data_IF_223928978769
#
_entry.id   IF_223928978769
#
_cell.length_a   1.000
_cell.length_b   1.000
_cell.length_c   1.000
_cell.angle_alpha   90.00
_cell.angle_beta   90.00
_cell.angle_gamma   90.00
#
_symmetry.space_group_name_H-M   'P 1'
#
loop_
_entity.id
_entity.type
_entity.pdbx_description
1 polymer ?
#
# COMPACT_ATOMS: atom_id res chain seq x y z
N UNK A 1 -13.19 21.73 1.62
CA UNK A 1 -12.08 21.31 1.72
C UNK A 1 -11.22 20.01 1.41
N UNK A 2 -10.24 20.06 0.71
CA UNK A 2 -10.04 19.23 0.28
C UNK A 2 -8.58 18.65 0.78
N UNK A 3 -8.22 17.81 1.97
CA UNK A 3 -7.28 17.23 2.99
C UNK A 3 -6.17 16.47 1.75
N UNK A 4 -4.72 15.95 2.57
CA UNK A 4 -4.40 14.97 2.01
C UNK A 4 -4.29 14.04 3.30
N UNK A 5 -3.79 12.76 2.84
CA UNK A 5 -3.01 12.14 3.89
C UNK A 5 -1.68 11.79 4.12
N UNK A 6 -1.43 11.75 5.39
CA UNK A 6 0.16 12.10 5.71
C UNK A 6 0.43 10.82 6.48
N UNK A 7 1.15 9.89 6.32
CA UNK A 7 1.48 9.02 7.45
C UNK A 7 3.61 9.12 7.31
N UNK A 8 3.96 9.10 8.82
CA UNK A 8 5.76 8.96 8.79
C UNK A 8 5.73 7.17 9.40
N UNK A 9 6.74 6.60 9.08
CA UNK A 9 7.28 5.43 9.69
C UNK A 9 8.46 4.66 9.38
N UNK A 10 8.94 4.19 10.12
CA UNK A 10 10.41 3.63 9.80
C UNK A 10 10.55 2.38 8.46
N UNK A 11 11.27 2.80 7.73
CA UNK A 11 12.39 2.34 7.19
C UNK A 11 13.87 1.62 7.79
N UNK A 12 14.50 0.51 7.26
CA UNK A 12 15.39 0.08 7.57
C UNK A 12 16.84 0.57 6.69
N UNK A 13 16.39 1.28 5.07
CA UNK A 13 17.23 1.69 4.12
C UNK A 13 16.51 2.50 3.28
N UNK A 14 17.13 3.54 3.23
CA UNK A 14 16.86 4.86 2.10
C UNK A 14 16.74 4.59 0.42
N UNK A 15 17.79 3.77 0.43
CA UNK A 15 18.26 3.53 -1.01
C UNK A 15 16.91 1.98 -1.46
N UNK A 16 16.95 1.03 -0.94
CA UNK A 16 16.09 -0.28 -1.14
C UNK A 16 14.51 0.84 -0.94
N UNK A 17 14.48 1.54 -0.23
CA UNK A 17 13.05 2.47 -0.06
C UNK A 17 13.00 2.84 -1.28
N UNK A 18 13.87 3.93 -1.99
CA UNK A 18 13.68 4.50 -3.26
C UNK A 18 13.54 3.60 -4.62
N UNK A 19 14.41 2.31 -4.18
CA UNK A 19 14.15 1.41 -5.54
C UNK A 19 12.60 0.82 -5.49
N UNK A 20 11.90 0.49 -4.10
CA UNK A 20 10.65 -0.04 -3.99
C UNK A 20 9.25 1.02 -4.28
N UNK A 21 9.60 2.48 -3.40
CA UNK A 21 8.57 2.95 -3.36
C UNK A 21 8.47 3.95 -5.08
N UNK A 22 9.67 4.20 -5.20
CA UNK A 22 10.46 5.43 -6.68
C UNK A 22 9.95 3.55 -7.81
N UNK A 23 11.10 3.24 -8.20
CA UNK A 23 10.53 2.82 -9.33
C UNK A 23 9.77 1.29 -9.52
N UNK A 24 9.84 0.55 -8.15
CA UNK A 24 8.60 -0.39 -8.27
C UNK A 24 6.97 -0.24 -7.98
N UNK A 25 6.57 0.95 -7.32
CA UNK A 25 5.58 1.53 -7.00
C UNK A 25 4.92 2.54 -8.07
N UNK A 26 6.00 3.54 -8.89
CA UNK A 26 5.83 4.75 -9.50
C UNK A 26 5.95 5.68 -8.69
N UNK A 27 5.91 6.28 -7.42
CA UNK A 27 5.57 7.01 -6.74
C UNK A 27 6.81 8.04 -6.88
N UNK A 28 6.19 9.41 -6.83
CA UNK A 28 7.38 10.16 -6.95
C UNK A 28 8.24 10.40 -5.70
N UNK A 29 9.57 10.35 -5.77
CA UNK A 29 10.12 11.45 -4.70
C UNK A 29 9.87 12.68 -4.14
N UNK A 30 9.62 13.19 -3.04
CA UNK A 30 9.73 14.25 -2.59
C UNK A 30 10.72 14.71 -2.23
N UNK A 31 10.68 15.95 -1.13
CA UNK A 31 11.74 16.01 -0.09
C UNK A 31 12.50 14.79 0.91
N UNK A 32 14.20 15.26 0.73
CA UNK A 32 14.92 13.87 1.56
C UNK A 32 16.00 14.43 2.43
N UNK A 33 16.70 14.10 2.71
CA UNK A 33 17.29 13.95 4.13
C UNK A 33 18.33 12.88 4.30
N UNK A 34 19.84 12.68 4.62
CA UNK A 34 20.38 11.31 5.12
C UNK A 34 19.61 10.61 6.20
N UNK A 35 18.57 11.14 6.70
CA UNK A 35 17.98 9.88 7.37
C UNK A 35 16.23 9.81 7.14
N UNK A 36 15.95 10.91 6.29
CA UNK A 36 14.36 10.69 5.54
C UNK A 36 13.85 10.55 4.40
N UNK A 37 13.03 10.31 3.26
CA UNK A 37 12.64 10.61 2.28
C UNK A 37 11.17 10.44 2.38
N UNK A 38 10.42 11.71 1.55
CA UNK A 38 8.63 12.10 1.78
C UNK A 38 8.55 11.22 0.00
N UNK A 39 7.05 10.71 0.16
CA UNK A 39 6.98 10.18 -1.38
C UNK A 39 5.57 10.71 -1.29
N UNK A 40 5.50 11.13 -2.85
CA UNK A 40 4.12 11.32 -3.37
C UNK A 40 3.81 9.78 -3.62
N UNK A 41 2.87 9.26 -2.58
CA UNK A 41 2.17 7.97 -2.35
C UNK A 41 0.53 8.32 -2.84
N UNK A 42 0.49 8.26 -4.71
CA UNK A 42 -1.01 8.07 -5.20
C UNK A 42 -1.45 9.33 -4.66
N UNK A 43 -1.31 10.31 -4.72
CA UNK A 43 -2.03 11.59 -4.21
C UNK A 43 -1.76 11.75 -2.74
N UNK A 44 -1.35 11.44 -1.98
CA UNK A 44 -1.12 11.61 -0.58
C UNK A 44 0.51 11.26 -0.35
N UNK A 45 0.78 12.03 1.12
CA UNK A 45 2.41 11.94 1.38
C UNK A 45 2.39 10.56 2.22
N UNK A 46 3.70 10.20 2.01
CA UNK A 46 4.35 9.36 3.43
C UNK A 46 5.71 10.02 3.13
N UNK A 47 6.26 9.21 4.37
CA UNK A 47 7.38 10.48 5.08
C UNK A 47 8.16 9.09 5.74
N UNK A 48 9.09 8.07 4.75
CA UNK A 48 9.99 7.43 5.42
C UNK A 48 10.99 7.32 6.07
N UNK A 49 11.72 7.18 7.31
CA UNK A 49 12.55 7.75 8.39
C UNK A 49 13.34 6.52 8.58
N UNK A 50 14.62 6.54 8.59
CA UNK A 50 15.70 5.32 9.05
C UNK A 50 15.26 5.15 10.80
N UNK A 51 14.96 3.71 11.01
CA UNK A 51 14.71 3.83 12.22
C UNK A 51 14.43 1.98 12.26
N UNK A 52 13.82 1.62 13.64
CA UNK A 52 13.65 0.30 13.97
C UNK A 52 11.36 0.49 13.09
N UNK A 53 11.10 -0.63 12.37
CA UNK A 53 10.39 -0.80 11.21
C UNK A 53 8.79 -1.21 13.07
N UNK A 54 7.62 -0.91 12.85
CA UNK A 54 6.75 -1.18 13.70
C UNK A 54 6.41 -2.72 13.61
N UNK A 55 6.37 -3.08 15.16
CA UNK A 55 5.89 -4.56 15.03
C UNK A 55 4.83 -5.03 14.12
N UNK A 56 4.90 -6.33 13.18
CA UNK A 56 3.85 -6.55 12.83
C UNK A 56 3.42 -8.36 13.27
N UNK A 57 2.03 -8.27 13.12
CA UNK A 57 1.39 -9.28 13.92
C UNK A 57 0.40 -10.11 12.91
N UNK A 58 0.15 -10.95 12.63
CA UNK A 58 -1.29 -11.56 12.23
C UNK A 58 -2.36 -11.64 12.81
N UNK A 59 -2.67 -10.79 13.45
CA UNK A 59 -4.33 -10.62 13.98
C UNK A 59 -5.45 -9.61 13.74
N UNK A 60 -4.90 -9.31 11.99
CA UNK A 60 -6.54 -8.05 12.17
C UNK A 60 -7.06 -9.42 11.12
N UNK A 61 -8.44 -9.55 11.80
CA UNK A 61 -9.68 -9.99 11.06
C UNK A 61 -10.74 -9.89 10.08
N UNK A 62 -10.76 -10.01 8.83
CA UNK A 62 -11.24 -9.92 8.16
C UNK A 62 -12.48 -10.79 6.99
N UNK A 63 -13.44 -11.12 7.39
CA UNK A 63 -14.45 -12.03 7.17
C UNK A 63 -13.47 -13.45 8.05
N UNK A 64 -13.49 -14.42 6.94
CA UNK A 64 -12.20 -15.41 6.86
C UNK A 64 -10.93 -15.27 6.68
N UNK A 65 -10.58 -14.06 6.79
CA UNK A 65 -8.97 -14.37 6.61
C UNK A 65 -8.68 -13.20 7.68
N UNK A 66 -6.88 -13.75 7.90
CA UNK A 66 -6.32 -13.18 9.02
C UNK A 66 -4.91 -12.11 8.42
N UNK A 67 -4.84 -10.64 8.61
CA UNK A 67 -4.11 -10.15 7.52
C UNK A 67 -3.07 -9.43 8.43
N UNK A 68 -1.81 -9.34 7.96
CA UNK A 68 -0.51 -8.27 8.81
C UNK A 68 -1.31 -6.93 9.81
N UNK A 69 -0.92 -6.91 10.91
CA UNK A 69 -1.39 -5.38 11.45
C UNK A 69 -0.21 -5.08 12.50
N UNK A 70 0.01 -3.38 12.27
CA UNK A 70 -0.53 -2.16 11.18
C UNK A 70 -0.12 -2.70 9.86
N UNK A 71 -1.28 -2.45 8.63
CA UNK A 71 -0.22 -2.04 7.21
C UNK A 71 -1.30 -0.82 7.11
N UNK A 72 -0.43 -0.34 6.30
CA UNK A 72 -1.00 0.91 5.24
C UNK A 72 -1.41 0.47 4.12
N UNK A 73 -1.95 1.75 3.54
CA UNK A 73 -2.43 1.36 1.89
C UNK A 73 -2.96 2.55 0.86
N UNK A 74 -3.55 2.24 0.04
CA UNK A 74 -4.09 3.50 -1.07
C UNK A 74 -5.50 2.72 -1.34
N UNK A 75 -6.57 3.42 -1.59
CA UNK A 75 -7.63 2.89 -2.58
C UNK A 75 -7.28 3.55 -3.60
N UNK A 76 -7.27 3.05 -4.45
CA UNK A 76 -7.63 3.15 -5.98
C UNK A 76 -8.30 2.85 -6.80
N UNK A 77 -9.01 4.06 -8.04
CA UNK A 77 -9.62 3.28 -9.23
C UNK A 77 -9.43 2.08 -9.92
N UNK A 78 -10.21 1.50 -10.51
CA UNK A 78 -10.01 -0.07 -10.45
C UNK A 78 -8.95 -0.43 -11.71
N UNK A 79 -8.97 0.65 -12.61
CA UNK A 79 -7.87 0.85 -13.77
C UNK A 79 -6.83 0.83 -13.07
N UNK A 80 -6.48 2.01 -12.88
CA UNK A 80 -5.27 1.94 -11.44
C UNK A 80 -4.83 1.09 -10.92
N UNK A 81 -5.45 0.49 -9.54
CA UNK A 81 -5.20 -1.04 -9.47
C UNK A 81 -4.65 -2.01 -10.28
N UNK A 82 -5.50 -2.65 -11.23
CA UNK A 82 -4.86 -3.26 -12.41
C UNK A 82 -3.48 -3.32 -12.76
N UNK A 83 -3.08 -1.87 -13.18
CA UNK A 83 -2.41 -1.59 -13.54
C UNK A 83 -1.22 -1.88 -12.73
N UNK A 84 -1.46 -1.13 -11.59
CA UNK A 84 -0.52 -1.68 -10.06
C UNK A 84 -0.15 -3.35 -9.80
N UNK A 85 -1.13 -3.70 -9.73
CA UNK A 85 -0.78 -5.64 -9.69
C UNK A 85 0.10 -5.99 -10.86
N UNK A 86 -0.60 -5.55 -12.33
CA UNK A 86 0.31 -6.35 -13.66
C UNK A 86 2.15 -6.04 -13.23
N UNK A 87 2.34 -5.10 -12.46
CA UNK A 87 3.41 -3.85 -12.42
C UNK A 87 4.14 -4.52 -11.23
N UNK A 88 3.43 -4.96 -10.19
CA UNK A 88 4.32 -5.76 -9.01
C UNK A 88 4.31 -7.40 -9.47
N UNK A 89 3.47 -7.61 -10.05
CA UNK A 89 3.72 -8.90 -10.75
C UNK A 89 4.88 -9.35 -11.77
N UNK A 90 5.18 -8.74 -12.50
CA UNK A 90 6.30 -8.37 -13.57
C UNK A 90 7.69 -7.95 -12.63
N UNK A 91 7.51 -7.09 -12.03
CA UNK A 91 8.82 -7.30 -10.63
C UNK A 91 9.09 -8.33 -10.21
N UNK A 92 8.29 -8.95 -10.00
CA UNK A 92 8.36 -10.17 -8.97
C UNK A 92 8.10 -10.01 -7.44
N UNK A 93 7.45 -9.09 -7.14
CA UNK A 93 7.08 -8.88 -5.90
C UNK A 93 6.02 -9.96 -5.42
N UNK A 94 6.74 -10.58 -4.16
CA UNK A 94 5.95 -11.66 -3.38
C UNK A 94 4.81 -10.83 -2.29
N UNK A 95 3.48 -11.51 -2.77
CA UNK A 95 2.48 -11.29 -1.92
C UNK A 95 2.01 -12.25 -0.95
N UNK A 96 1.49 -11.33 0.33
CA UNK A 96 1.31 -12.22 1.35
C UNK A 96 -0.52 -12.25 0.84
N UNK A 97 -0.98 -11.68 0.44
CA UNK A 97 -2.25 -11.87 -0.37
C UNK A 97 -2.30 -11.37 -1.65
N UNK A 98 -2.38 -12.39 -2.58
CA UNK A 98 -2.32 -11.97 -4.45
C UNK A 98 -3.29 -11.03 -4.55
N UNK A 99 -3.31 -10.37 -5.94
CA UNK A 99 -4.65 -9.87 -6.39
C UNK A 99 -5.86 -10.77 -6.30
N UNK A 100 -6.48 -10.22 -5.38
CA UNK A 100 -8.07 -10.84 -5.26
C UNK A 100 -9.19 -9.75 -5.60
N UNK A 101 -10.56 -10.98 -5.89
CA UNK A 101 -11.85 -10.20 -5.97
C UNK A 101 -12.41 -10.42 -4.47
N UNK A 102 -12.97 -9.62 -3.91
CA UNK A 102 -13.42 -9.74 -2.14
C UNK A 102 -14.94 -9.17 -2.75
N UNK A 103 -16.06 -9.64 -2.01
CA UNK A 103 -17.62 -9.66 -1.89
C UNK A 103 -17.96 -9.55 -4.01
N UNK A 104 -17.73 -10.53 -4.33
CA UNK A 104 -17.62 -10.36 -6.10
C UNK A 104 -19.25 -10.59 -6.29
N UNK A 105 -20.14 -9.20 -6.68
CA UNK A 105 -21.32 -9.14 -6.73
C UNK A 105 -22.06 -8.51 -6.04
N UNK A 106 -21.22 -7.87 -5.09
CA UNK A 106 -22.12 -7.70 -3.55
C UNK A 106 -21.75 -5.75 -3.73
N UNK A 107 -22.39 -4.85 -3.44
CA UNK A 107 -22.29 -3.61 -3.24
C UNK A 107 -20.86 -3.13 -2.97
N UNK A 108 -20.26 -3.73 -2.02
CA UNK A 108 -18.74 -3.50 -1.53
C UNK A 108 -18.17 -4.76 -2.16
N UNK A 109 -18.19 -4.87 -3.48
CA UNK A 109 -17.09 -5.35 -4.53
C UNK A 109 -16.24 -5.07 -4.12
N UNK A 110 -14.60 -5.50 -3.86
CA UNK A 110 -13.62 -5.07 -4.42
C UNK A 110 -12.74 -5.79 -4.55
N UNK A 111 -11.04 -5.04 -5.17
CA UNK A 111 -10.10 -5.73 -5.49
C UNK A 111 -9.14 -5.07 -4.24
N UNK A 112 -8.40 -6.29 -3.51
CA UNK A 112 -7.37 -6.13 -2.45
C UNK A 112 -6.02 -7.33 -3.06
N UNK A 113 -4.56 -6.76 -2.46
CA UNK A 113 -3.57 -7.48 -2.50
C UNK A 113 -2.98 -6.90 -1.46
N UNK A 114 -2.04 -8.14 -0.40
CA UNK A 114 -1.24 -7.33 0.66
C UNK A 114 0.22 -7.83 -0.18
N UNK A 115 1.31 -6.74 -0.05
CA UNK A 115 2.52 -7.86 -0.16
C UNK A 115 3.47 -6.31 1.17
N UNK A 116 4.85 -6.82 0.94
CA UNK A 116 5.46 -5.83 2.02
C UNK A 116 6.61 -4.94 1.24
N UNK A 117 7.24 -3.87 1.58
CA UNK A 117 8.01 -3.20 1.69
C UNK A 117 9.41 -3.79 1.68
N UNK A 118 10.44 -3.52 1.58
CA UNK A 118 11.83 -4.18 1.74
C UNK A 118 11.66 -3.98 3.57
N UNK A 119 11.52 -3.10 4.24
CA UNK A 119 11.51 -3.53 5.34
C UNK A 119 10.53 -3.77 6.35
N UNK A 120 9.87 -4.93 5.45
CA UNK A 120 8.84 -5.46 6.23
C UNK A 120 7.51 -4.63 6.44
N UNK A 121 7.25 -3.44 6.39
CA UNK A 121 5.90 -2.56 6.11
C UNK A 121 4.82 -3.49 5.28
N UNK A 122 3.72 -3.32 5.95
CA UNK A 122 2.95 -4.45 5.25
C UNK A 122 1.75 -3.21 4.37
N UNK A 123 2.01 -3.26 2.97
CA UNK A 123 1.16 -2.55 2.26
C UNK A 123 0.06 -3.45 1.99
N UNK A 124 -1.44 -2.73 2.01
CA UNK A 124 -3.20 -3.21 1.62
C UNK A 124 -3.46 -2.20 -0.02
N UNK A 125 -3.41 -2.41 -0.75
CA UNK A 125 -3.63 -1.93 -1.78
C UNK A 125 -5.13 -2.24 -2.45
N UNK A 126 -6.38 -1.18 -2.17
CA UNK A 126 -7.57 -1.84 -2.85
C UNK A 126 -7.76 -0.98 -3.91
N UNK A 127 -8.70 -1.78 -4.93
CA UNK A 127 -9.13 -1.54 -6.06
C UNK A 127 -10.97 -1.10 -6.30
N UNK A 128 -11.25 -0.06 -6.78
CA UNK A 128 -13.13 0.14 -6.67
C UNK A 128 -13.39 0.03 -7.61
N UNK A 129 -14.58 0.45 -7.93
CA UNK A 129 -14.93 0.86 -9.19
C UNK A 129 -15.63 1.75 -9.28
N UNK A 130 -16.04 1.97 -8.41
CA UNK A 130 -16.86 3.44 -7.74
C UNK A 130 -16.59 3.41 -5.99
N UNK A 131 -15.60 4.80 -6.06
CA UNK A 131 -15.35 5.12 -4.41
C UNK A 131 -16.79 5.31 -3.76
N UNK A 132 -17.50 5.53 -4.33
CA UNK A 132 -19.08 5.19 -3.28
C UNK A 132 -18.97 4.25 -2.04
N UNK A 133 -18.79 3.33 -3.31
CA UNK A 133 -19.10 2.01 -2.20
C UNK A 133 -17.40 1.41 -1.71
N UNK A 134 -16.42 2.36 -1.04
CA UNK A 134 -15.38 2.47 -0.08
C UNK A 134 -15.87 2.48 1.24
N UNK A 135 -17.23 3.16 1.43
CA UNK A 135 -17.42 3.11 2.93
C UNK A 135 -19.05 2.40 2.69
N UNK A 136 -19.91 1.76 1.91
CA UNK A 136 -20.51 1.29 2.15
C UNK A 136 -21.29 -0.54 2.68
N UNK A 137 -22.15 -0.97 3.17
CA UNK A 137 -22.41 -1.68 4.35
C UNK A 137 -23.30 -3.15 3.55
#
# INVERSE_FOLDING_TARGET
MRSLFHLAYHITDLDEARRFYGDVLGCAEGRSTDTWVDFDFFGHQISLHLGKPFEVTRTGKVGNHMVMMPHLGVVLPLDAWLALADRLEKAGIAFDIPPVIRFEGEPGEQRTMFFFDPSGNPIEVKGFKDFDSVFAH
#
